data_IF_959961864044
#
_entry.id   IF_959961864044
#
_cell.length_a   1.000
_cell.length_b   1.000
_cell.length_c   1.000
_cell.angle_alpha   90.00
_cell.angle_beta   90.00
_cell.angle_gamma   90.00
#
_symmetry.space_group_name_H-M   'P 1'
#
loop_
_entity.id
_entity.type
_entity.pdbx_description
1 polymer ?
#
# COMPACT_ATOMS: atom_id res chain seq x y z
N UNK A 1 5.34 -3.83 -9.90
CA UNK A 1 3.60 -3.32 -9.87
C UNK A 1 2.82 -2.92 -8.87
N UNK A 2 2.20 -1.78 -8.51
CA UNK A 2 1.99 -1.40 -7.16
C UNK A 2 0.60 -1.50 -7.76
N UNK A 3 -0.50 -2.08 -6.83
CA UNK A 3 -1.75 -1.83 -6.85
C UNK A 3 -2.46 -0.99 -5.81
N UNK A 4 -3.80 -0.92 -6.10
CA UNK A 4 -4.90 -0.09 -5.08
C UNK A 4 -5.19 -1.11 -3.89
N UNK A 5 -5.11 -0.51 -2.96
CA UNK A 5 -5.28 -1.36 -1.47
C UNK A 5 -4.12 -2.20 -1.08
N UNK A 6 -2.79 -2.24 -2.02
CA UNK A 6 -2.09 -3.00 -1.35
C UNK A 6 -1.24 -2.19 -0.36
N UNK A 7 -0.22 -3.36 0.76
CA UNK A 7 0.58 -2.59 1.57
C UNK A 7 1.68 -2.75 1.48
N UNK A 8 2.21 -1.26 1.67
CA UNK A 8 3.66 -1.14 1.98
C UNK A 8 4.53 -0.98 2.86
N UNK A 9 6.05 -1.27 3.75
CA UNK A 9 6.26 -0.86 4.19
C UNK A 9 7.49 -0.07 3.90
N UNK A 10 7.55 0.67 4.09
CA UNK A 10 8.24 2.58 3.80
C UNK A 10 8.75 3.19 5.65
N UNK A 11 10.36 2.86 5.36
CA UNK A 11 10.79 3.48 7.29
C UNK A 11 10.39 2.67 8.22
N UNK A 12 10.09 1.53 8.63
CA UNK A 12 9.24 0.81 9.76
C UNK A 12 7.75 1.14 9.47
N UNK A 13 7.17 2.08 8.59
CA UNK A 13 5.66 2.32 8.51
C UNK A 13 5.15 1.58 7.17
N UNK A 14 3.99 1.08 7.79
CA UNK A 14 3.07 0.31 6.57
C UNK A 14 2.10 1.65 6.40
N UNK A 15 1.93 1.58 4.80
CA UNK A 15 1.15 2.61 4.31
C UNK A 15 0.41 1.85 3.40
N UNK A 16 -1.23 1.73 2.97
CA UNK A 16 -2.04 1.23 1.97
C UNK A 16 -2.26 2.07 0.68
N UNK A 17 -2.27 2.04 -0.25
CA UNK A 17 -2.46 3.02 -1.56
C UNK A 17 -4.06 2.97 -1.81
N UNK A 18 -4.35 3.99 -1.44
CA UNK A 18 -5.95 4.05 -1.92
C UNK A 18 -6.17 4.39 -3.13
N UNK A 19 -5.07 5.34 -3.91
CA UNK A 19 -5.56 5.89 -5.45
C UNK A 19 -4.32 6.10 -6.07
N UNK A 20 -4.21 5.77 -7.33
CA UNK A 20 -3.62 6.55 -8.45
C UNK A 20 -3.95 8.05 -9.07
N UNK A 21 -3.27 9.38 -9.21
CA UNK A 21 -3.42 10.04 -9.82
C UNK A 21 -2.60 10.55 -11.11
N UNK A 22 -2.85 10.93 -12.13
CA UNK A 22 -1.55 11.50 -13.14
C UNK A 22 -0.48 11.38 -12.57
N UNK A 23 -0.29 12.48 -11.03
CA UNK A 23 1.26 12.66 -10.84
C UNK A 23 1.47 12.54 -9.14
N UNK A 24 0.16 12.02 -8.68
CA UNK A 24 0.50 11.47 -7.33
C UNK A 24 -0.16 9.95 -6.99
N UNK A 25 0.65 9.40 -6.19
CA UNK A 25 -0.13 8.75 -5.42
C UNK A 25 -0.64 8.73 -4.16
N UNK A 26 -2.32 8.50 -3.66
CA UNK A 26 -2.84 8.70 -2.59
C UNK A 26 -2.54 7.21 -1.32
N UNK A 27 -1.78 7.83 -0.26
CA UNK A 27 -1.95 6.45 0.68
C UNK A 27 -2.01 7.03 2.03
N UNK A 28 -2.02 5.89 2.86
CA UNK A 28 -2.41 6.44 4.30
C UNK A 28 -1.33 5.70 5.24
N UNK A 29 -0.69 6.13 6.36
CA UNK A 29 -0.15 5.30 7.40
C UNK A 29 -1.67 4.27 8.10
N UNK A 30 -1.38 3.01 8.15
CA UNK A 30 -2.54 2.22 8.52
C UNK A 30 -2.10 1.92 9.90
N UNK A 31 -1.40 2.08 10.90
CA UNK A 31 -0.67 1.98 12.41
C UNK A 31 -0.78 3.48 12.87
N UNK A 32 -1.37 4.63 12.04
CA UNK A 32 -1.54 5.87 12.97
C UNK A 32 -3.37 6.22 12.83
N UNK A 33 -3.97 6.03 14.19
CA UNK A 33 -5.33 6.29 13.94
C UNK A 33 -5.48 7.36 13.74
N UNK A 34 -4.50 8.37 13.97
CA UNK A 34 -5.26 9.98 12.73
C UNK A 34 -4.73 10.24 11.42
N UNK A 35 -4.02 9.06 10.84
CA UNK A 35 -3.74 9.57 9.41
C UNK A 35 -4.17 9.89 8.77
N UNK A 36 -3.81 10.81 8.14
CA UNK A 36 -4.67 11.37 7.00
C UNK A 36 -3.82 10.80 6.08
N UNK A 37 -4.60 10.89 4.83
CA UNK A 37 -4.47 9.79 3.67
C UNK A 37 -2.91 11.27 2.95
N UNK A 38 -1.90 11.13 2.75
CA UNK A 38 -0.78 11.69 1.97
C UNK A 38 -0.61 11.44 0.67
N UNK A 39 -0.25 12.49 0.03
CA UNK A 39 0.08 12.79 -1.43
C UNK A 39 1.62 12.71 -1.50
N UNK A 40 2.11 11.88 -2.18
CA UNK A 40 3.69 11.19 -2.99
C UNK A 40 3.42 11.16 -4.31
N UNK A 41 4.66 11.76 -4.74
CA UNK A 41 4.70 11.83 -6.34
C UNK A 41 4.66 10.54 -6.83
N UNK A 42 3.82 9.99 -8.00
CA UNK A 42 4.18 8.52 -8.57
C UNK A 42 5.72 8.41 -9.00
N UNK A 43 6.50 8.96 -9.53
CA UNK A 43 7.69 9.07 -9.51
C UNK A 43 9.08 8.62 -8.55
N UNK A 44 8.26 9.88 -6.92
CA UNK A 44 8.98 8.93 -6.00
C UNK A 44 8.89 7.93 -5.86
N UNK A 45 7.59 7.78 -5.55
CA UNK A 45 7.34 5.84 -5.28
C UNK A 45 7.62 4.84 -6.40
N UNK A 46 7.83 5.14 -7.57
CA UNK A 46 8.58 4.82 -8.33
C UNK A 46 9.57 4.49 -8.12
N UNK A 47 10.59 5.63 -7.68
CA UNK A 47 11.91 5.52 -7.48
C UNK A 47 12.19 4.71 -5.85
N UNK A 48 11.28 4.72 -4.87
CA UNK A 48 11.29 4.13 -3.87
C UNK A 48 11.26 2.49 -3.86
N UNK A 49 10.42 2.55 -5.26
CA UNK A 49 9.96 0.59 -5.67
C UNK A 49 11.31 0.46 -6.38
N UNK A 50 12.10 0.89 -6.80
CA UNK A 50 13.13 0.55 -7.70
C UNK A 50 14.45 0.42 -7.19
N UNK A 51 14.36 1.16 -5.52
CA UNK A 51 15.72 0.90 -5.21
C UNK A 51 15.03 -0.22 -4.00
N UNK A 52 14.11 -0.34 -3.93
CA UNK A 52 13.68 -1.59 -2.82
C UNK A 52 13.47 -0.83 -1.45
N UNK A 53 13.89 0.09 -1.32
CA UNK A 53 13.20 0.79 -0.08
C UNK A 53 11.56 0.50 0.39
N UNK A 54 10.71 0.38 -0.92
CA UNK A 54 9.49 0.18 -0.24
C UNK A 54 9.26 -1.40 -0.84
N UNK A 55 9.18 -1.65 0.95
CA UNK A 55 8.90 -3.52 0.50
C UNK A 55 7.43 -3.78 0.54
N UNK A 56 7.16 -4.59 0.00
CA UNK A 56 5.50 -5.13 -0.41
C UNK A 56 5.21 -5.47 1.05
N UNK A 57 4.26 -5.63 1.51
CA UNK A 57 3.94 -5.89 3.07
C UNK A 57 2.40 -6.98 2.40
N UNK A 58 2.35 -8.30 2.95
CA UNK A 58 0.84 -8.94 2.88
C UNK A 58 0.01 -8.31 3.51
N UNK A 59 -1.24 -7.87 3.12
CA UNK A 59 -2.32 -7.59 4.27
C UNK A 59 -2.57 -8.84 4.48
N UNK A 60 -2.76 -9.08 6.09
CA UNK A 60 -2.68 -10.29 6.70
C UNK A 60 -4.32 -9.87 7.07
N UNK A 61 -4.83 -9.22 7.07
CA UNK A 61 -6.66 -8.86 7.01
C UNK A 61 -7.43 -9.44 5.99
N UNK A 62 -6.91 -9.31 4.53
CA UNK A 62 -7.46 -9.34 3.56
C UNK A 62 -6.96 -10.79 2.93
N UNK A 63 -5.40 -11.61 2.84
CA UNK A 63 -5.39 -13.10 2.92
C UNK A 63 -6.16 -13.75 3.48
N UNK A 64 -6.84 -13.42 4.94
CA UNK A 64 -7.99 -14.35 5.26
C UNK A 64 -8.96 -14.51 4.50
N UNK A 65 -9.63 -13.37 4.36
CA UNK A 65 -10.78 -13.15 3.67
C UNK A 65 -10.58 -13.51 2.11
N UNK A 66 -9.89 -13.51 1.24
CA UNK A 66 -9.24 -14.30 -0.09
C UNK A 66 -9.72 -15.39 0.28
N UNK A 67 -8.26 -16.54 1.32
CA UNK A 67 -8.83 -17.98 1.60
C UNK A 67 -10.15 -18.24 1.76
N UNK A 68 -10.98 -17.25 2.88
CA UNK A 68 -12.15 -17.49 2.77
C UNK A 68 -13.18 -17.62 1.78
N UNK A 69 -12.80 -17.06 0.64
CA UNK A 69 -13.94 -16.89 -0.34
C UNK A 69 -13.33 -18.07 -1.34
N UNK A 70 -11.91 -18.51 -1.40
CA UNK A 70 -11.68 -19.90 -2.26
C UNK A 70 -12.42 -21.29 -1.37
N UNK A 71 -12.75 -21.17 -0.48
CA UNK A 71 -13.52 -22.06 0.33
C UNK A 71 -15.02 -22.58 -0.40
N UNK A 72 -15.68 -21.57 -0.84
CA UNK A 72 -17.28 -20.97 -1.38
C UNK A 72 -16.92 -20.98 -3.19
N UNK A 73 -15.85 -21.42 -3.73
CA UNK A 73 -15.78 -21.92 -5.30
C UNK A 73 -15.14 -23.40 -5.31
#
# INVERSE_FOLDING_TARGET
>A
MQLINSVYILNATQYRILKFLPQYTVWIAIDNKNAFPELILSKELQNLSDDQSLIPAQDQRWSHLFEQLKAYL
#
